data_IF_913014075497
#
_entry.id   IF_913014075497
#
_cell.length_a   1.000
_cell.length_b   1.000
_cell.length_c   1.000
_cell.angle_alpha   90.00
_cell.angle_beta   90.00
_cell.angle_gamma   90.00
#
_symmetry.space_group_name_H-M   'P 1'
#
loop_
_entity.id
_entity.type
_entity.pdbx_description
1 polymer ?
#
# COMPACT_ATOMS: atom_id res chain seq x y z
N UNK A 1 -51.75 30.09 -37.02
CA UNK A 1 -51.90 29.06 -35.47
C UNK A 1 -50.77 27.87 -35.45
N UNK A 2 -50.85 27.42 -36.79
CA UNK A 2 -49.83 26.14 -37.13
C UNK A 2 -48.23 26.48 -36.85
N UNK A 3 -47.60 27.90 -37.22
CA UNK A 3 -46.34 28.24 -37.15
C UNK A 3 -45.93 28.31 -35.55
N UNK A 4 -46.76 28.84 -34.66
CA UNK A 4 -46.47 29.09 -33.27
C UNK A 4 -46.38 27.43 -32.76
N UNK A 5 -46.91 26.61 -33.60
CA UNK A 5 -47.22 25.09 -32.66
C UNK A 5 -45.64 24.46 -33.25
N UNK A 6 -45.23 24.36 -34.46
CA UNK A 6 -43.49 24.10 -34.62
C UNK A 6 -43.02 25.21 -34.70
N UNK A 7 -42.81 26.52 -33.77
CA UNK A 7 -41.81 27.24 -32.73
C UNK A 7 -42.16 25.95 -31.38
N UNK A 8 -43.13 25.88 -30.73
CA UNK A 8 -42.72 25.42 -29.40
C UNK A 8 -42.16 23.77 -29.50
N UNK A 9 -42.53 23.35 -30.31
CA UNK A 9 -41.88 21.75 -30.98
C UNK A 9 -40.61 22.07 -31.25
N UNK A 10 -39.72 22.66 -31.62
CA UNK A 10 -38.23 23.26 -32.39
C UNK A 10 -37.67 23.47 -30.47
N UNK A 11 -38.73 24.50 -29.77
CA UNK A 11 -38.00 24.76 -28.45
C UNK A 11 -38.01 23.14 -27.08
N UNK A 12 -39.07 22.42 -27.63
CA UNK A 12 -38.62 21.37 -26.42
C UNK A 12 -37.75 20.60 -27.20
N UNK A 13 -37.31 20.15 -28.40
CA UNK A 13 -36.18 19.59 -28.72
C UNK A 13 -34.86 19.37 -28.68
N UNK A 14 -34.42 21.10 -28.08
CA UNK A 14 -33.39 21.89 -27.60
C UNK A 14 -33.00 21.55 -26.31
N UNK A 15 -33.69 20.81 -25.17
CA UNK A 15 -33.69 20.89 -23.96
C UNK A 15 -33.16 19.16 -23.87
N UNK A 16 -33.15 18.48 -24.72
CA UNK A 16 -32.52 17.13 -24.86
C UNK A 16 -30.36 17.14 -24.98
N UNK A 17 -30.02 18.27 -25.57
CA UNK A 17 -28.27 17.66 -25.49
C UNK A 17 -28.09 18.29 -25.25
N UNK A 18 -28.30 18.95 -23.26
CA UNK A 18 -27.54 18.87 -22.20
C UNK A 18 -27.39 17.50 -21.84
N UNK A 19 -26.63 17.07 -22.49
CA UNK A 19 -25.82 15.54 -22.44
C UNK A 19 -24.88 16.40 -21.16
N UNK A 20 -25.03 15.84 -19.67
CA UNK A 20 -24.24 16.17 -18.51
C UNK A 20 -22.86 15.54 -18.95
N UNK A 21 -22.18 16.37 -19.25
CA UNK A 21 -20.86 15.67 -19.12
C UNK A 21 -20.89 15.73 -17.74
N UNK A 22 -20.99 14.70 -16.69
CA UNK A 22 -20.61 13.88 -15.97
C UNK A 22 -19.07 13.86 -16.41
N UNK A 23 -18.33 14.99 -15.43
CA UNK A 23 -17.00 14.96 -15.40
C UNK A 23 -17.25 14.17 -14.21
N UNK A 24 -17.22 13.03 -13.75
CA UNK A 24 -16.51 12.58 -13.44
C UNK A 24 -15.46 12.90 -12.33
N UNK A 25 -15.37 13.41 -11.47
CA UNK A 25 -14.62 13.58 -10.31
C UNK A 25 -14.92 12.36 -10.07
N UNK A 26 -14.25 11.50 -10.05
CA UNK A 26 -13.69 10.11 -9.45
C UNK A 26 -14.24 10.44 -7.72
N UNK A 27 -15.44 9.82 -7.71
CA UNK A 27 -16.28 9.76 -6.47
C UNK A 27 -14.56 9.28 -5.83
N UNK A 28 -13.85 9.76 -4.70
CA UNK A 28 -12.62 9.80 -4.16
C UNK A 28 -13.84 8.26 -3.07
N UNK A 29 -13.62 6.82 -4.09
CA UNK A 29 -14.17 5.97 -3.15
C UNK A 29 -13.86 5.55 -2.20
N UNK A 30 -14.81 4.84 -1.30
CA UNK A 30 -14.59 5.07 0.14
C UNK A 30 -13.69 4.22 0.44
N UNK A 31 -12.63 3.56 -0.23
CA UNK A 31 -11.65 2.46 0.08
C UNK A 31 -10.30 3.23 -0.46
N UNK A 32 -10.24 4.22 0.81
CA UNK A 32 -8.73 4.62 1.13
C UNK A 32 -7.15 3.77 1.58
N UNK A 33 -8.61 2.71 2.37
CA UNK A 33 -7.62 1.53 3.23
C UNK A 33 -7.55 0.40 2.37
N UNK A 34 -6.22 -0.25 2.94
CA UNK A 34 -6.00 -1.42 1.84
C UNK A 34 -5.42 -2.32 3.34
N UNK A 35 -5.13 -3.85 2.83
CA UNK A 35 -4.79 -4.90 3.49
C UNK A 35 -3.34 -5.28 3.51
N UNK A 36 -2.17 -4.71 4.12
CA UNK A 36 -1.26 -4.56 4.13
C UNK A 36 -0.27 -5.16 5.21
N UNK A 37 0.88 -5.46 5.35
CA UNK A 37 1.55 -5.90 6.81
C UNK A 37 3.22 -5.49 6.34
N UNK A 38 3.71 -4.18 7.44
CA UNK A 38 5.12 -4.45 7.06
C UNK A 38 6.27 -5.64 7.06
N UNK A 39 7.46 -5.38 6.36
CA UNK A 39 8.56 -6.15 6.57
C UNK A 39 9.51 -5.90 6.38
N UNK A 40 10.54 -6.60 7.26
CA UNK A 40 12.28 -6.29 6.80
C UNK A 40 12.90 -7.20 5.93
N UNK A 41 13.81 -6.78 5.25
CA UNK A 41 14.66 -7.63 4.23
C UNK A 41 15.79 -6.91 4.13
N UNK A 42 17.16 -7.88 4.52
CA UNK A 42 18.45 -7.19 3.95
C UNK A 42 19.24 -8.31 3.16
N UNK A 43 20.17 -7.81 2.31
CA UNK A 43 20.78 -8.46 1.58
C UNK A 43 21.68 -9.41 2.39
N UNK A 44 21.91 -10.38 1.58
CA UNK A 44 22.35 -11.76 2.00
C UNK A 44 24.00 -11.23 2.86
N UNK A 45 24.84 -10.92 2.08
CA UNK A 45 26.07 -10.31 2.25
C UNK A 45 26.19 -9.12 3.36
N UNK A 46 25.18 -8.61 3.95
CA UNK A 46 24.63 -7.23 4.62
C UNK A 46 23.60 -7.77 5.38
N UNK A 47 23.70 -8.70 7.02
CA UNK A 47 23.07 -8.93 7.84
C UNK A 47 23.20 -7.66 9.06
N UNK A 48 21.93 -7.76 9.28
CA UNK A 48 21.91 -6.78 10.10
C UNK A 48 20.68 -6.93 11.45
N UNK A 49 20.97 -6.70 12.61
CA UNK A 49 20.00 -6.55 13.94
C UNK A 49 19.37 -5.66 13.94
N UNK A 50 17.84 -5.49 14.14
CA UNK A 50 16.80 -4.32 14.27
C UNK A 50 17.00 -4.43 15.36
N UNK A 51 17.03 -3.11 16.14
CA UNK A 51 16.74 -2.45 17.40
C UNK A 51 15.27 -2.47 17.62
N UNK A 52 14.64 -1.28 16.41
CA UNK A 52 13.51 -1.10 16.68
C UNK A 52 13.04 -0.79 14.74
N UNK A 53 11.85 -0.89 14.31
CA UNK A 53 10.93 -1.07 12.94
C UNK A 53 10.00 -0.20 13.57
N UNK A 54 9.75 1.10 12.80
CA UNK A 54 7.96 1.51 13.00
C UNK A 54 7.59 1.40 11.54
N UNK A 55 6.50 1.17 11.08
CA UNK A 55 6.13 2.44 9.47
C UNK A 55 4.60 2.47 10.00
N UNK A 56 4.65 4.11 9.79
CA UNK A 56 3.61 5.36 10.15
C UNK A 56 2.34 4.80 9.06
N UNK A 57 1.09 5.35 9.58
CA UNK A 57 0.42 5.53 8.99
C UNK A 57 -0.97 6.14 8.79
N UNK A 58 -2.01 6.32 8.53
CA UNK A 58 -3.10 7.42 8.31
C UNK A 58 -2.78 8.81 9.03
N UNK A 59 -3.45 9.67 9.65
CA UNK A 59 -2.97 10.95 10.14
C UNK A 59 -3.16 11.04 11.82
N UNK A 60 -3.50 10.28 12.70
CA UNK A 60 -3.26 10.08 14.21
C UNK A 60 -2.39 9.41 14.70
N UNK A 61 -1.35 9.51 13.96
CA UNK A 61 -0.13 9.30 14.48
C UNK A 61 0.45 6.77 14.66
N UNK A 62 -0.49 6.57 14.19
CA UNK A 62 -0.66 5.04 14.09
C UNK A 62 0.74 4.39 13.14
N UNK A 63 1.14 3.47 14.14
CA UNK A 63 2.83 2.69 13.57
C UNK A 63 2.14 1.27 13.73
N UNK A 64 2.89 0.44 12.43
CA UNK A 64 2.89 -0.97 12.79
C UNK A 64 4.40 -1.38 12.88
N UNK A 65 4.47 -1.98 14.15
CA UNK A 65 5.97 -2.56 14.93
C UNK A 65 6.45 -3.24 13.75
N UNK A 66 7.54 -3.66 13.39
CA UNK A 66 8.14 -4.98 12.19
C UNK A 66 9.19 -5.77 13.82
N UNK A 67 9.08 -7.09 13.84
CA UNK A 67 9.52 -7.53 14.74
C UNK A 67 10.26 -9.14 14.35
N UNK A 68 11.24 -8.61 13.75
CA UNK A 68 12.45 -9.01 13.16
C UNK A 68 13.44 -8.74 13.67
N UNK A 69 14.38 -9.54 14.54
CA UNK A 69 15.72 -9.08 14.64
C UNK A 69 16.86 -9.37 14.29
N UNK A 70 17.04 -9.98 13.76
CA UNK A 70 18.07 -10.79 12.89
C UNK A 70 17.65 -11.02 11.13
N UNK A 71 18.08 -10.16 10.28
CA UNK A 71 17.64 -9.83 9.04
C UNK A 71 18.65 -10.60 8.19
N UNK A 72 19.05 -11.47 7.27
CA UNK A 72 19.76 -11.78 6.51
C UNK A 72 19.58 -12.35 5.30
N UNK A 73 18.13 -12.92 4.81
CA UNK A 73 17.57 -13.54 4.01
C UNK A 73 17.56 -13.29 2.31
N UNK A 74 18.17 -12.35 2.27
CA UNK A 74 18.23 -11.75 1.00
C UNK A 74 17.24 -10.87 0.52
N UNK A 75 17.56 -9.94 -0.44
CA UNK A 75 16.55 -8.54 -0.45
C UNK A 75 15.46 -9.33 -1.32
N UNK A 76 14.18 -9.21 -1.15
CA UNK A 76 12.70 -9.38 -1.29
C UNK A 76 11.78 -11.05 -0.42
N UNK A 77 13.41 -11.69 0.35
CA UNK A 77 12.41 -12.48 1.33
C UNK A 77 12.71 -11.80 2.64
N UNK A 78 10.90 -12.16 2.90
CA UNK A 78 10.87 -11.77 4.31
C UNK A 78 11.91 -12.13 5.36
N UNK A 79 12.36 -11.60 5.91
CA UNK A 79 12.85 -12.17 7.03
C UNK A 79 12.19 -12.19 8.43
N UNK A 80 10.72 -11.61 8.81
CA UNK A 80 10.11 -12.12 9.39
C UNK A 80 8.63 -10.80 9.11
N UNK A 81 7.59 -11.23 9.34
CA UNK A 81 6.10 -10.83 9.57
C UNK A 81 5.44 -11.16 10.85
N UNK A 82 5.36 -10.14 11.63
CA UNK A 82 4.60 -10.71 12.66
C UNK A 82 2.83 -10.15 12.73
N UNK A 83 2.04 -11.29 12.35
CA UNK A 83 0.50 -11.29 12.37
C UNK A 83 0.50 -10.93 14.06
N UNK A 84 -0.12 -9.29 13.98
CA UNK A 84 -0.07 -9.08 15.38
C UNK A 84 -1.56 -9.80 15.34
N UNK A 85 -2.05 -10.24 15.84
CA UNK A 85 -3.81 -10.50 16.10
C UNK A 85 -4.73 -9.46 16.55
N UNK A 86 -4.10 -8.83 17.38
CA UNK A 86 -4.49 -6.92 17.08
C UNK A 86 -4.89 -6.34 16.22
N UNK A 87 -4.67 -6.46 14.72
CA UNK A 87 -4.68 -6.09 13.94
C UNK A 87 -5.36 -7.23 12.80
N UNK A 88 -6.59 -7.48 13.13
CA UNK A 88 -8.00 -7.95 12.84
C UNK A 88 -7.54 -8.23 11.17
N UNK A 89 -7.87 -9.53 10.57
CA UNK A 89 -7.21 -10.22 9.59
C UNK A 89 -8.42 -9.07 8.34
N UNK A 90 -9.47 -8.42 9.07
CA UNK A 90 -10.58 -7.65 8.26
C UNK A 90 -10.35 -5.64 8.05
N UNK A 91 -9.69 -5.39 9.11
CA UNK A 91 -9.09 -4.19 9.71
C UNK A 91 -8.13 -3.64 8.46
N UNK A 92 -8.64 -3.08 7.35
CA UNK A 92 -7.73 -2.22 6.16
C UNK A 92 -7.42 -0.91 6.76
N UNK A 93 -6.18 -0.62 6.68
CA UNK A 93 -5.24 0.55 6.90
C UNK A 93 -5.10 1.24 5.72
N UNK A 94 -4.59 2.74 6.03
CA UNK A 94 -4.48 3.57 4.87
C UNK A 94 -2.69 3.35 4.80
N UNK A 95 -2.50 3.67 3.57
CA UNK A 95 -0.91 3.43 2.50
C UNK A 95 -0.11 4.03 3.75
N UNK A 96 1.18 3.56 3.73
CA UNK A 96 2.22 3.79 4.69
C UNK A 96 2.47 5.09 4.73
N UNK A 97 2.83 6.25 5.49
CA UNK A 97 3.47 7.41 5.32
C UNK A 97 4.61 7.96 6.15
N UNK A 98 5.00 6.72 6.50
CA UNK A 98 6.54 7.18 7.36
C UNK A 98 7.23 5.82 7.94
N UNK A 99 8.61 5.66 8.18
CA UNK A 99 9.41 5.16 8.59
C UNK A 99 10.42 5.29 9.65
N UNK A 100 10.46 4.51 10.65
CA UNK A 100 11.03 4.71 11.40
C UNK A 100 12.07 3.44 11.89
N UNK A 101 13.19 3.77 11.96
CA UNK A 101 13.97 2.29 11.94
C UNK A 101 15.72 2.32 12.82
N UNK A 102 16.16 1.75 13.61
CA UNK A 102 17.09 1.94 13.52
C UNK A 102 17.87 0.17 13.63
N UNK A 103 19.06 0.21 13.05
CA UNK A 103 19.71 -1.36 13.07
C UNK A 103 20.43 -0.94 13.36
N UNK A 104 22.08 -2.42 13.37
CA UNK A 104 23.43 -2.84 13.60
C UNK A 104 23.75 -3.32 11.95
N UNK A 105 24.57 -2.69 11.75
CA UNK A 105 24.81 -3.14 10.23
C UNK A 105 26.20 -4.03 11.30
N UNK A 106 26.13 -5.25 11.06
CA UNK A 106 27.33 -6.36 10.75
C UNK A 106 28.65 -5.65 9.99
N UNK A 107 28.12 -5.42 8.85
CA UNK A 107 29.46 -5.56 8.06
C UNK A 107 30.19 -4.36 8.21
N UNK A 108 29.82 -3.22 9.32
CA UNK A 108 30.59 -2.09 9.11
C UNK A 108 31.29 -1.86 10.40
N UNK A 109 30.03 -2.78 11.68
CA UNK A 109 30.22 -2.52 12.98
C UNK A 109 29.44 -1.52 13.41
N UNK A 110 28.11 -0.91 12.71
CA UNK A 110 27.98 0.52 13.36
C UNK A 110 26.51 0.42 13.03
N UNK A 111 26.03 1.58 14.01
CA UNK A 111 24.40 1.92 14.00
C UNK A 111 23.94 2.72 13.20
N UNK A 112 23.42 2.80 12.65
CA UNK A 112 22.50 3.27 11.15
C UNK A 112 21.11 3.69 11.85
N UNK A 113 20.08 5.01 11.80
CA UNK A 113 19.01 5.55 11.79
C UNK A 113 18.23 5.94 10.91
N UNK A 114 16.98 5.25 10.39
CA UNK A 114 16.34 6.12 9.45
C UNK A 114 14.99 6.97 10.13
N UNK A 115 14.71 8.24 9.30
CA UNK A 115 13.51 8.54 9.93
C UNK A 115 12.86 9.42 9.19
N UNK A 116 12.20 8.85 8.27
CA UNK A 116 11.52 9.60 6.82
C UNK A 116 9.85 9.60 7.14
N UNK A 117 9.92 10.43 6.43
CA UNK A 117 8.11 10.83 5.99
C UNK A 117 8.43 10.72 4.39
N UNK A 118 7.27 9.91 4.08
CA UNK A 118 6.57 9.84 2.44
C UNK A 118 6.49 10.41 2.22
N UNK A 119 6.92 11.08 0.90
CA UNK A 119 6.21 12.19 0.24
C UNK A 119 5.11 11.61 -0.20
N UNK A 120 3.61 12.80 -0.54
CA UNK A 120 2.75 12.59 -1.11
C UNK A 120 2.46 11.70 -2.45
N UNK A 121 3.55 12.11 -3.22
CA UNK A 121 3.38 11.47 -4.53
C UNK A 121 3.87 9.86 -4.33
N UNK A 122 4.53 9.38 -3.16
CA UNK A 122 4.75 8.19 -3.28
C UNK A 122 3.55 7.51 -2.70
N UNK A 123 2.77 8.26 -1.51
CA UNK A 123 1.53 7.44 -1.14
C UNK A 123 0.81 7.26 -2.01
N UNK A 124 0.41 8.33 -2.90
CA UNK A 124 -0.39 8.00 -4.13
C UNK A 124 0.13 6.94 -5.27
N UNK A 125 1.46 7.01 -5.25
CA UNK A 125 1.46 5.74 -6.38
C UNK A 125 1.57 4.37 -5.29
N UNK A 126 1.73 4.26 -4.17
CA UNK A 126 1.17 3.09 -3.80
C UNK A 126 -0.37 2.99 -3.50
N UNK A 127 -1.00 4.00 -3.33
CA UNK A 127 -2.34 3.85 -3.47
C UNK A 127 -2.97 3.08 -4.79
N UNK A 128 -2.06 3.73 -6.22
CA UNK A 128 -2.51 3.00 -7.43
C UNK A 128 -1.76 1.87 -7.42
N UNK A 129 -0.84 1.82 -6.99
CA UNK A 129 -0.58 0.06 -7.09
C UNK A 129 -1.31 -1.08 -5.95
N UNK A 130 -2.08 -0.56 -4.97
CA UNK A 130 -3.01 -1.54 -3.80
C UNK A 130 -4.50 -1.11 -5.18
N UNK A 131 -5.32 -0.56 -5.39
CA UNK A 131 -5.50 -0.57 -6.07
C UNK A 131 -5.76 -1.53 -7.51
N UNK A 132 -4.49 -1.74 -8.19
CA UNK A 132 -4.06 -2.67 -9.06
C UNK A 132 -4.23 -4.05 -8.55
N UNK A 133 -5.03 -4.41 -8.10
CA UNK A 133 -4.58 -5.83 -7.29
C UNK A 133 -3.33 -6.84 -7.76
N UNK A 134 -2.42 -6.54 -7.20
CA UNK A 134 -0.75 -7.05 -7.91
C UNK A 134 -1.40 -8.54 -7.13
N UNK A 135 -1.27 -9.24 -8.00
CA UNK A 135 -1.14 -11.00 -8.18
C UNK A 135 -0.03 -11.49 -7.89
N UNK A 136 0.90 -11.10 -6.37
CA UNK A 136 1.87 -12.03 -6.33
C UNK A 136 1.70 -13.60 -6.49
N UNK A 137 2.42 -13.97 -7.39
CA UNK A 137 2.36 -15.31 -7.97
C UNK A 137 2.54 -16.26 -6.69
N UNK A 138 1.42 -16.98 -6.09
CA UNK A 138 2.52 -17.65 -4.71
C UNK A 138 3.65 -17.92 -5.05
N UNK A 139 5.02 -18.15 -4.35
CA UNK A 139 6.00 -18.47 -4.47
C UNK A 139 5.84 -20.00 -3.73
N UNK A 140 6.08 -21.39 -4.88
CA UNK A 140 6.10 -22.70 -4.81
C UNK A 140 6.80 -22.88 -3.98
N UNK A 141 6.08 -23.39 -2.58
CA UNK A 141 7.38 -23.68 -1.48
C UNK A 141 8.26 -25.17 -2.13
N UNK A 142 9.18 -25.33 -3.00
CA UNK A 142 9.74 -26.34 -3.10
C UNK A 142 10.82 -26.79 -1.42
N UNK A 143 10.25 -27.14 -0.36
CA UNK A 143 10.66 -27.61 0.51
C UNK A 143 9.93 -29.05 1.20
N UNK A 144 9.09 -29.57 -0.28
CA UNK A 144 8.30 -31.25 0.30
C UNK A 144 9.13 -32.01 -0.48
N UNK A 145 10.36 -32.04 -0.47
CA UNK A 145 10.69 -33.23 -1.40
C UNK A 145 12.52 -33.35 -1.49
N UNK A 146 12.14 -33.43 0.46
CA UNK A 146 13.82 -34.10 0.89
C UNK A 146 13.47 -34.80 2.70
N UNK A 147 12.21 -34.81 2.41
CA UNK A 147 12.05 -35.84 3.84
C UNK A 147 11.39 -37.19 3.42
N UNK A 148 11.78 -37.75 2.07
CA UNK A 148 11.80 -39.12 1.59
C UNK A 148 12.94 -39.33 0.95
N UNK A 149 13.77 -39.24 1.64
CA UNK A 149 15.01 -40.39 1.12
C UNK A 149 15.98 -40.90 2.51
#
# INVERSE_FOLDING_TARGET
MNTIKYCFIMILLSFGVISCSSNKRMEKSKDSKFSWMPTVAAPYNYPIEIKYAFVGFGTEGDEYPVMDRMVHKGLGVPGGAVSLNEFEEDEKQEVPNSINVLWLSYSEAKYYEAKIKLPKALQDRMTELFKKELYLRPQKNELNMRILS
#
